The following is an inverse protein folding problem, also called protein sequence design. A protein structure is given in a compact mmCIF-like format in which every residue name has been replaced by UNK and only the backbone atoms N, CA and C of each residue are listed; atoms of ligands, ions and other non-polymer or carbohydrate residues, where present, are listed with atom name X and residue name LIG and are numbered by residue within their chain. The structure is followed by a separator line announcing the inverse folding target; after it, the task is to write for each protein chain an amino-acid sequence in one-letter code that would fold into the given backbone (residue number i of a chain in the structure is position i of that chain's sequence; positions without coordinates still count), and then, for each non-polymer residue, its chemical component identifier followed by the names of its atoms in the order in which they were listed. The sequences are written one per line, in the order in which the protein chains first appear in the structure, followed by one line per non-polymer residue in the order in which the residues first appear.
data_IF_131563183410
#
_entry.id   IF_131563183410
#
_cell.length_a   1.000
_cell.length_b   1.000
_cell.length_c   1.000
_cell.angle_alpha   90.00
_cell.angle_beta   90.00
_cell.angle_gamma   90.00
#
_symmetry.space_group_name_H-M   'P 1'
#
loop_
_entity.id
_entity.type
_entity.pdbx_description
1 polymer ?
#
# COMPACT_ATOMS: atom_id res chain seq x y z
N UNK A 1 -1.00 6.85 -13.29
CA UNK A 1 -0.49 5.43 -12.64
C UNK A 1 -0.94 4.44 -13.11
N UNK A 2 -1.91 3.97 -14.35
CA UNK A 2 -1.68 2.85 -15.23
C UNK A 2 -0.58 2.67 -16.06
N UNK A 3 -0.12 3.82 -16.68
CA UNK A 3 0.71 4.36 -17.62
C UNK A 3 2.25 3.60 -16.57
N UNK A 4 2.55 4.01 -15.48
CA UNK A 4 3.33 3.47 -14.16
C UNK A 4 3.19 2.22 -14.07
N UNK A 5 2.26 1.29 -14.05
CA UNK A 5 2.02 -0.01 -14.11
C UNK A 5 2.40 -1.09 -15.73
N UNK A 6 1.90 -0.48 -16.10
CA UNK A 6 2.34 -1.10 -17.65
C UNK A 6 3.56 -0.76 -18.31
N UNK A 7 4.39 0.03 -18.04
CA UNK A 7 6.03 0.33 -17.94
C UNK A 7 6.87 -0.86 -16.59
N UNK A 8 6.08 -1.00 -15.53
CA UNK A 8 6.83 -1.74 -14.41
C UNK A 8 7.45 -3.21 -15.07
N UNK A 9 9.02 -3.82 -14.73
CA UNK A 9 9.32 -4.46 -15.65
C UNK A 9 10.06 -5.03 -14.11
N UNK A 10 10.56 -6.39 -14.62
CA UNK A 10 11.42 -6.96 -13.53
C UNK A 10 13.04 -6.14 -13.04
N UNK A 11 13.56 -6.03 -13.96
CA UNK A 11 14.61 -5.02 -14.32
C UNK A 11 14.84 -3.99 -13.20
N UNK A 12 13.46 -3.13 -12.94
CA UNK A 12 13.29 -2.09 -12.39
C UNK A 12 12.74 -2.62 -10.88
N UNK A 13 12.14 -3.61 -10.73
CA UNK A 13 11.93 -3.85 -9.45
C UNK A 13 12.96 -4.44 -8.96
N UNK A 14 14.02 -4.81 -9.72
CA UNK A 14 15.35 -5.71 -8.56
C UNK A 14 16.37 -4.36 -8.39
N UNK A 15 16.05 -3.33 -8.94
CA UNK A 15 16.65 -1.54 -8.94
C UNK A 15 16.76 -1.32 -8.03
N UNK A 16 16.96 0.04 -7.99
CA UNK A 16 17.11 0.79 -6.92
C UNK A 16 16.30 2.49 -6.83
N UNK A 17 15.02 2.54 -6.15
CA UNK A 17 14.23 3.66 -6.67
C UNK A 17 15.54 5.33 -5.76
N UNK A 18 15.69 5.88 -6.49
CA UNK A 18 16.83 7.49 -6.49
C UNK A 18 15.29 8.27 -6.19
N UNK A 19 15.36 8.91 -5.32
CA UNK A 19 13.99 9.93 -5.08
C UNK A 19 14.39 11.06 -4.25
N UNK A 20 14.09 12.11 -3.96
CA UNK A 20 14.06 13.60 -2.84
C UNK A 20 13.00 13.32 -2.30
N UNK A 21 13.39 13.21 -0.75
CA UNK A 21 12.50 13.25 -0.22
C UNK A 21 11.51 14.69 0.19
N UNK A 22 10.63 14.78 1.18
CA UNK A 22 9.40 16.04 1.19
C UNK A 22 10.86 17.25 2.59
N UNK A 23 11.76 16.73 2.74
CA UNK A 23 13.01 17.02 3.45
C UNK A 23 14.04 17.50 2.70
N UNK A 24 13.90 17.62 1.37
CA UNK A 24 14.85 17.69 0.34
C UNK A 24 16.09 16.91 0.76
N UNK A 25 16.00 15.72 1.14
CA UNK A 25 17.35 14.75 1.70
C UNK A 25 17.13 13.72 0.37
N UNK A 26 18.30 13.57 -0.29
CA UNK A 26 18.40 12.05 -1.55
C UNK A 26 18.78 11.04 -0.99
N UNK A 27 17.44 10.11 -1.68
CA UNK A 27 17.09 8.64 -1.01
C UNK A 27 17.72 7.72 -1.92
N UNK A 28 18.11 6.38 -1.80
CA UNK A 28 18.18 5.50 -2.56
C UNK A 28 18.02 4.40 -1.67
N UNK A 29 16.50 3.27 -2.17
CA UNK A 29 16.22 2.40 -1.57
C UNK A 29 15.87 1.65 -2.54
N UNK A 30 15.92 0.14 -2.34
CA UNK A 30 15.44 -0.98 -3.13
C UNK A 30 14.09 -0.66 -3.65
N UNK A 31 13.51 -0.90 -4.98
CA UNK A 31 12.72 -0.15 -5.46
C UNK A 31 11.67 -1.05 -5.20
N UNK A 32 11.30 -2.80 -5.29
CA UNK A 32 10.22 -2.87 -4.57
C UNK A 32 9.43 -2.85 -3.91
N UNK A 33 10.63 -3.02 -2.45
CA UNK A 33 10.87 -2.61 -1.37
C UNK A 33 10.04 -1.28 -0.86
N UNK A 34 10.27 -0.22 -1.81
CA UNK A 34 9.80 1.24 -1.48
C UNK A 34 8.60 1.04 -1.49
N UNK A 35 8.29 0.93 -3.06
CA UNK A 35 6.73 0.36 -3.74
C UNK A 35 5.90 -0.14 -2.81
N UNK A 36 5.95 -0.93 -2.06
CA UNK A 36 5.49 -2.08 -1.30
C UNK A 36 4.64 -1.21 0.48
N UNK A 37 5.90 -0.09 0.42
CA UNK A 37 5.73 0.59 1.79
C UNK A 37 4.62 1.67 1.33
N UNK A 38 4.69 2.01 -0.26
CA UNK A 38 3.26 2.65 -0.48
C UNK A 38 2.29 2.63 -0.39
N UNK A 39 2.12 1.20 -0.76
CA UNK A 39 0.72 0.38 -0.40
C UNK A 39 0.30 -0.05 0.93
N UNK A 40 1.44 -0.79 1.68
CA UNK A 40 1.45 -1.06 3.38
C UNK A 40 1.04 0.43 4.04
N UNK A 41 1.09 1.68 3.79
CA UNK A 41 1.45 3.32 4.12
C UNK A 41 -0.35 3.73 4.13
N UNK A 42 -0.82 2.84 3.23
CA UNK A 42 -2.51 3.18 3.50
C UNK A 42 -3.18 2.41 4.36
N UNK A 43 -2.53 1.32 4.33
CA UNK A 43 -3.60 0.57 5.39
C UNK A 43 -2.96 0.81 6.53
N UNK A 44 -1.61 1.13 6.94
CA UNK A 44 -1.28 1.83 8.54
C UNK A 44 -2.35 2.91 8.90
N UNK A 45 -2.53 3.81 7.47
CA UNK A 45 -3.70 5.12 8.01
C UNK A 45 -4.56 4.15 8.30
N UNK A 46 -5.66 3.43 7.73
CA UNK A 46 -6.64 3.11 7.39
C UNK A 46 -7.25 2.27 8.86
N UNK A 47 -5.98 1.78 9.50
CA UNK A 47 -5.68 0.76 10.34
C UNK A 47 -5.75 1.96 11.73
N UNK A 48 -5.04 3.35 11.76
CA UNK A 48 -5.24 4.30 12.34
C UNK A 48 -6.98 5.07 12.65
N UNK A 49 -7.42 5.09 11.18
CA UNK A 49 -8.45 5.32 11.44
C UNK A 49 -9.46 5.00 11.80
N UNK A 50 -9.62 3.54 11.79
CA UNK A 50 -11.11 2.44 11.90
C UNK A 50 -10.47 2.73 13.69
N UNK A 51 -9.40 2.21 14.39
CA UNK A 51 -9.39 2.13 15.74
C UNK A 51 -9.73 3.53 16.40
N UNK A 52 -9.58 4.83 15.71
CA UNK A 52 -10.62 5.90 16.07
C UNK A 52 -11.92 5.89 16.31
N UNK A 53 -12.10 5.61 14.97
CA UNK A 53 -13.85 5.46 14.91
C UNK A 53 -14.67 4.79 15.69
N UNK A 54 -13.66 3.21 16.17
CA UNK A 54 -14.54 2.16 17.36
C UNK A 54 -14.39 2.57 18.46
N UNK A 55 -13.20 3.47 18.66
CA UNK A 55 -13.21 4.03 19.92
C UNK A 55 -14.23 5.09 20.27
N UNK A 56 -14.42 5.54 19.13
CA UNK A 56 -15.50 6.29 19.30
C UNK A 56 -17.29 5.75 19.64
N UNK A 57 -17.37 4.14 19.60
CA UNK A 57 -18.64 2.97 19.67
C UNK A 57 -19.18 2.70 18.44
N UNK A 58 -18.23 3.09 17.17
CA UNK A 58 -18.77 2.55 15.80
C UNK A 58 -18.15 1.18 15.71
N UNK A 59 -18.87 0.38 14.74
CA UNK A 59 -18.49 -0.81 14.32
C UNK A 59 -16.97 -0.83 13.87
N UNK A 60 -15.74 -1.26 13.99
CA UNK A 60 -15.13 -2.06 13.38
C UNK A 60 -15.08 -2.48 11.85
N UNK A 61 -14.69 -1.73 10.96
CA UNK A 61 -15.01 -2.75 9.39
C UNK A 61 -14.09 -3.63 9.46
N UNK A 62 -13.70 -5.12 8.91
CA UNK A 62 -12.85 -5.94 8.35
C UNK A 62 -11.76 -5.28 7.32
N UNK A 63 -10.69 -5.65 8.05
CA UNK A 63 -9.39 -4.86 7.38
C UNK A 63 -8.68 -5.99 6.82
N UNK A 64 -8.40 -7.22 7.16
CA UNK A 64 -7.98 -8.35 6.64
C UNK A 64 -7.85 -8.60 5.34
N UNK A 65 -6.53 -8.01 4.63
CA UNK A 65 -6.65 -8.64 3.05
C UNK A 65 -6.81 -10.26 2.91
N UNK A 66 -7.18 -10.86 3.80
CA UNK A 66 -7.58 -12.14 3.35
C UNK A 66 -9.17 -12.47 3.10
N UNK A 67 -9.63 -11.62 4.27
CA UNK A 67 -10.95 -11.38 3.48
C UNK A 67 -11.62 -10.58 2.64
N UNK A 68 -10.98 -9.46 2.37
CA UNK A 68 -11.10 -8.65 1.01
C UNK A 68 -10.72 -9.82 -0.06
N UNK A 69 -9.72 -10.82 -0.39
CA UNK A 69 -9.52 -11.73 -1.34
C UNK A 69 -10.66 -12.72 -1.30
N UNK A 70 -11.37 -13.06 -0.23
CA UNK A 70 -12.36 -14.07 -0.15
C UNK A 70 -13.34 -13.75 -0.94
N UNK A 71 -14.19 -12.40 -0.43
CA UNK A 71 -14.82 -11.28 -1.38
C UNK A 71 -14.76 -11.29 -2.47
N UNK A 72 -13.82 -10.71 -3.01
CA UNK A 72 -13.05 -10.42 -4.12
C UNK A 72 -13.61 -12.00 -5.27
N UNK A 73 -13.20 -12.82 -4.96
CA UNK A 73 -13.16 -14.30 -5.64
C UNK A 73 -14.50 -14.60 -5.41
N UNK A 74 -15.33 -14.67 -4.58
CA UNK A 74 -16.79 -14.62 -4.57
C UNK A 74 -17.24 -13.77 -5.97
N UNK A 75 -17.06 -12.61 -5.72
CA UNK A 75 -17.89 -11.88 -6.67
C UNK A 75 -17.60 -12.05 -8.06
N UNK A 76 -16.35 -12.74 -8.36
CA UNK A 76 -16.18 -13.45 -9.44
C UNK A 76 -16.48 -14.76 -10.28
N UNK A 77 -17.46 -15.14 -9.08
CA UNK A 77 -18.18 -16.61 -9.52
C UNK A 77 -19.79 -15.89 -10.03
#
# INVERSE_FOLDING_TARGET
MADLIQELNQEALDGVLHYRNTRSQDMSLPYAATLMHVFNHATHHRGQITAAMTALGYASPELDMLFMLMEEQQAAT
#
